data_IF_411458647738
#
_entry.id   IF_411458647738
#
_cell.length_a   1.000
_cell.length_b   1.000
_cell.length_c   1.000
_cell.angle_alpha   90.00
_cell.angle_beta   90.00
_cell.angle_gamma   90.00
#
_symmetry.space_group_name_H-M   'P 1'
#
loop_
_entity.id
_entity.type
_entity.pdbx_description
1 polymer ?
#
# COMPACT_ATOMS: atom_id res chain seq x y z
N UNK A 1 8.37 12.61 -32.77
CA UNK A 1 7.85 12.01 -32.09
C UNK A 1 8.13 11.33 -30.56
N UNK A 2 7.51 11.34 -30.05
CA UNK A 2 7.35 10.70 -28.55
C UNK A 2 7.44 9.36 -28.53
N UNK A 3 8.39 8.56 -28.46
CA UNK A 3 8.95 7.32 -27.78
C UNK A 3 7.15 7.09 -26.27
N UNK A 4 6.32 6.67 -26.26
CA UNK A 4 5.17 6.44 -24.70
C UNK A 4 5.56 4.97 -25.11
N UNK A 5 6.56 4.75 -24.59
CA UNK A 5 7.06 3.17 -24.40
C UNK A 5 6.93 2.57 -22.89
N UNK A 6 6.61 3.13 -22.25
CA UNK A 6 6.97 3.01 -20.14
C UNK A 6 6.19 3.83 -19.59
N UNK A 7 4.94 4.09 -20.23
CA UNK A 7 3.52 4.04 -19.42
C UNK A 7 2.93 2.70 -18.93
N UNK A 8 3.76 1.89 -18.46
CA UNK A 8 3.02 0.97 -17.48
C UNK A 8 2.30 1.74 -17.13
N UNK A 9 0.57 0.84 -17.18
CA UNK A 9 -0.93 2.00 -16.48
C UNK A 9 -0.17 2.12 -15.10
N UNK A 10 -0.40 3.62 -15.11
CA UNK A 10 -0.07 4.38 -13.39
C UNK A 10 -0.82 3.44 -12.53
N UNK A 11 -0.31 2.29 -11.83
CA UNK A 11 -1.08 1.45 -11.29
C UNK A 11 -2.06 2.03 -10.15
N UNK A 12 -3.27 2.40 -10.78
CA UNK A 12 -4.31 2.67 -10.67
C UNK A 12 -4.53 2.90 -8.69
N UNK A 13 -3.95 3.74 -8.21
CA UNK A 13 -3.81 2.92 -6.63
C UNK A 13 -5.46 2.95 -5.99
N UNK A 14 -5.35 1.60 -5.73
CA UNK A 14 -5.90 0.52 -5.40
C UNK A 14 -5.83 0.71 -4.04
N UNK A 15 -7.22 1.41 -3.39
CA UNK A 15 -6.98 1.80 -2.13
C UNK A 15 -7.28 0.24 -1.38
N UNK A 16 -6.26 0.12 -0.36
CA UNK A 16 -6.06 -1.18 0.11
C UNK A 16 -5.21 -2.35 -1.07
N UNK A 17 -4.40 -1.75 -1.40
CA UNK A 17 -3.21 -2.51 -2.45
C UNK A 17 -2.10 -1.88 -1.48
N UNK A 18 -1.56 -2.24 -0.70
CA UNK A 18 -0.65 -2.33 -0.03
C UNK A 18 0.56 -3.25 0.02
N UNK A 19 0.94 -3.65 -1.20
CA UNK A 19 1.75 -4.27 -1.59
C UNK A 19 2.21 -4.00 -2.90
N UNK A 20 1.47 -3.05 -3.46
CA UNK A 20 1.49 -2.92 -5.17
C UNK A 20 1.45 -4.13 -5.86
N UNK A 21 0.77 -5.26 -5.85
CA UNK A 21 0.50 -6.18 -6.53
C UNK A 21 -0.45 -6.54 -7.54
N UNK A 22 -1.29 -5.16 -7.27
CA UNK A 22 -2.44 -4.82 -8.02
C UNK A 22 -3.69 -5.40 -7.43
N UNK A 23 -3.76 -5.98 -6.72
CA UNK A 23 -4.70 -7.32 -5.79
C UNK A 23 -5.07 -6.65 -4.46
N UNK A 24 -6.16 -6.57 -3.57
CA UNK A 24 -6.80 -6.39 -2.49
C UNK A 24 -6.79 -7.79 -1.94
N UNK A 25 -5.61 -8.23 -0.77
CA UNK A 25 -5.87 -9.69 -0.59
C UNK A 25 -5.12 -10.18 1.10
N UNK A 26 -5.02 -10.91 1.49
CA UNK A 26 -4.57 -11.55 2.94
C UNK A 26 -2.85 -10.50 2.59
N UNK A 27 -2.09 -10.59 1.70
CA UNK A 27 -1.09 -10.22 1.20
C UNK A 27 -0.75 -8.69 1.99
N UNK A 28 -1.61 -7.91 1.68
CA UNK A 28 -2.14 -6.51 1.93
C UNK A 28 -1.94 -6.26 3.45
N UNK A 29 -2.55 -7.35 4.31
CA UNK A 29 -2.58 -7.72 5.64
C UNK A 29 -1.31 -7.54 6.17
N UNK A 30 0.03 -8.44 5.48
CA UNK A 30 0.96 -8.92 5.65
C UNK A 30 1.93 -7.33 5.65
N UNK A 31 1.50 -6.45 4.57
CA UNK A 31 2.40 -5.46 4.55
C UNK A 31 2.06 -4.42 5.13
N UNK A 32 0.90 -4.40 5.95
CA UNK A 32 -0.01 -3.62 7.01
C UNK A 32 0.95 -3.42 8.22
N UNK A 33 0.87 -4.89 8.36
CA UNK A 33 2.04 -5.20 9.87
C UNK A 33 3.11 -5.15 9.76
N UNK A 34 4.11 -5.05 8.61
CA UNK A 34 5.24 -4.53 8.54
C UNK A 34 5.19 -3.01 8.63
N UNK A 35 4.46 -2.67 8.11
CA UNK A 35 4.67 -1.19 8.14
C UNK A 35 3.89 -0.57 9.85
N UNK A 36 3.27 -1.03 10.34
CA UNK A 36 3.28 -1.14 11.72
C UNK A 36 4.53 -1.61 13.09
N UNK A 37 4.91 -2.71 12.38
CA UNK A 37 5.84 -3.14 13.40
C UNK A 37 7.71 -2.22 13.03
N UNK A 38 7.94 -2.11 11.89
CA UNK A 38 8.81 -1.54 11.85
C UNK A 38 9.12 0.20 10.69
N UNK A 39 7.96 1.09 10.69
CA UNK A 39 7.24 1.94 10.47
C UNK A 39 7.82 1.84 8.58
N UNK A 40 7.75 3.13 7.95
CA UNK A 40 7.50 3.13 7.09
C UNK A 40 9.40 3.25 6.19
N UNK A 41 10.12 3.08 6.91
CA UNK A 41 11.29 2.44 6.58
C UNK A 41 11.44 0.79 6.35
N UNK A 42 11.32 0.04 7.41
CA UNK A 42 10.45 -1.06 6.74
C UNK A 42 9.93 -1.71 6.03
N UNK A 43 8.64 -1.17 5.41
CA UNK A 43 7.74 -0.78 4.75
C UNK A 43 8.84 -0.72 3.50
N UNK A 44 9.02 0.12 3.13
CA UNK A 44 10.24 0.69 1.94
C UNK A 44 10.62 -0.24 1.10
N UNK A 45 11.81 -1.20 2.55
CA UNK A 45 12.73 -1.79 2.33
C UNK A 45 12.23 -3.39 1.58
N UNK A 46 11.11 -3.74 1.88
CA UNK A 46 10.43 -5.21 1.51
C UNK A 46 9.84 -4.65 0.69
N UNK A 47 9.07 -3.14 -0.21
CA UNK A 47 8.19 -2.97 -0.88
C UNK A 47 8.64 -1.57 -1.38
N UNK A 48 9.65 -2.06 -2.31
CA UNK A 48 10.79 -0.39 -2.83
C UNK A 48 9.80 0.42 -4.17
N UNK A 49 9.05 -0.48 -4.34
CA UNK A 49 8.49 0.31 -5.69
C UNK A 49 7.07 0.79 -5.31
N UNK A 50 6.71 0.40 -3.99
CA UNK A 50 5.12 0.73 -3.20
C UNK A 50 5.38 2.19 -2.14
N UNK A 51 4.78 3.06 -2.30
CA UNK A 51 5.09 4.20 -1.61
C UNK A 51 4.35 3.86 -0.10
N UNK A 52 4.85 4.22 1.24
CA UNK A 52 4.87 4.08 2.26
C UNK A 52 3.71 5.07 2.87
N UNK A 53 2.64 6.00 2.27
CA UNK A 53 2.03 6.73 2.19
C UNK A 53 0.52 5.89 1.95
N UNK A 54 0.96 4.82 1.69
CA UNK A 54 -0.48 4.05 1.03
C UNK A 54 -1.37 3.42 2.64
N UNK A 55 -0.27 3.23 3.43
CA UNK A 55 -0.17 2.51 4.83
C UNK A 55 -1.49 3.34 5.67
N UNK A 56 -1.75 4.64 5.34
CA UNK A 56 -2.89 5.92 6.11
C UNK A 56 -3.99 5.57 5.68
N UNK A 57 -4.73 4.59 5.62
CA UNK A 57 -6.20 4.47 4.81
C UNK A 57 -7.29 5.23 5.67
N UNK A 58 -6.74 5.73 6.54
CA UNK A 58 -8.23 6.91 7.37
C UNK A 58 -7.37 7.86 6.35
N UNK A 59 -6.56 8.42 6.30
CA UNK A 59 -5.83 9.56 5.78
C UNK A 59 -5.84 10.95 7.18
N UNK A 60 -5.53 10.18 8.23
CA UNK A 60 -4.58 11.02 9.21
C UNK A 60 -3.65 11.42 9.41
N UNK A 61 -2.93 11.06 8.43
CA UNK A 61 -1.24 11.24 8.36
C UNK A 61 -0.54 10.36 9.30
N UNK A 62 -1.07 9.21 10.21
CA UNK A 62 -0.88 7.91 10.78
C UNK A 62 -1.02 6.77 10.42
N UNK A 63 0.30 5.92 9.99
CA UNK A 63 -0.25 4.08 9.66
C UNK A 63 -0.29 3.82 11.60
N UNK A 64 -1.60 3.47 11.90
CA UNK A 64 -1.93 2.90 13.47
C UNK A 64 -3.29 1.69 12.91
N UNK A 65 -3.37 1.73 14.49
CA UNK A 65 -4.97 0.42 14.43
C UNK A 65 -5.93 0.99 13.91
N UNK A 66 -6.09 2.33 13.63
CA UNK A 66 -7.79 2.73 12.77
C UNK A 66 -7.16 2.44 11.44
N UNK A 67 -6.30 2.33 10.76
CA UNK A 67 -5.91 2.09 9.15
C UNK A 67 -6.48 0.85 8.93
N UNK A 68 -5.94 -0.42 9.83
CA UNK A 68 -6.72 -1.76 10.02
C UNK A 68 -7.95 -2.35 9.46
N UNK A 69 -8.92 -1.71 10.55
CA UNK A 69 -10.13 -1.19 10.19
C UNK A 69 -10.95 -0.98 8.46
N UNK A 70 -10.14 -0.23 8.02
CA UNK A 70 -10.58 0.38 6.71
C UNK A 70 -9.93 -0.98 5.74
N UNK A 71 -8.71 -1.34 5.99
CA UNK A 71 -8.03 -2.83 5.48
C UNK A 71 -8.80 -3.90 5.37
N UNK A 72 -9.67 -4.19 6.34
CA UNK A 72 -10.31 -5.50 6.68
C UNK A 72 -11.59 -5.33 6.04
N UNK A 73 -12.53 -4.09 5.78
CA UNK A 73 -13.54 -3.54 5.12
C UNK A 73 -13.10 -3.93 4.02
N UNK A 74 -12.17 -3.45 3.43
CA UNK A 74 -11.74 -3.93 1.98
C UNK A 74 -11.72 -4.97 1.74
N UNK A 75 -11.29 -6.42 2.34
CA UNK A 75 -11.18 -7.48 2.44
C UNK A 75 -12.47 -8.47 2.58
N UNK A 76 -13.58 -8.44 2.94
CA UNK A 76 -15.12 -8.88 2.63
C UNK A 76 -15.62 -8.29 1.85
#
# INVERSE_FOLDING_TARGET
GIMLSDFEPANEALPGDLNCDGSVDGRDVAAMTTALRGGASEFQMQYPDCDSGRTDLNGDGQTDAADITFLVDLLL
#
